data_IF_185856367985
#
_entry.id   IF_185856367985
#
_cell.length_a   1.000
_cell.length_b   1.000
_cell.length_c   1.000
_cell.angle_alpha   90.00
_cell.angle_beta   90.00
_cell.angle_gamma   90.00
#
_symmetry.space_group_name_H-M   'P 1'
#
loop_
_entity.id
_entity.type
_entity.pdbx_description
1 polymer ?
#
# COMPACT_ATOMS: atom_id res chain seq x y z
N UNK A 1 15.80 -7.59 -22.86
CA UNK A 1 14.77 -7.53 -21.56
C UNK A 1 13.46 -6.86 -22.34
N UNK A 2 12.48 -7.76 -21.76
CA UNK A 2 10.94 -7.47 -21.77
C UNK A 2 9.92 -7.39 -20.97
N UNK A 3 9.35 -6.45 -20.86
CA UNK A 3 8.64 -5.76 -19.68
C UNK A 3 7.45 -6.29 -20.18
N UNK A 4 7.12 -7.27 -19.21
CA UNK A 4 5.92 -8.16 -18.81
C UNK A 4 4.62 -7.73 -18.47
N UNK A 5 4.53 -6.75 -17.15
CA UNK A 5 3.76 -6.15 -16.73
C UNK A 5 4.23 -4.50 -16.32
N UNK A 6 3.36 -3.74 -16.26
CA UNK A 6 3.92 -2.74 -15.99
C UNK A 6 2.67 -1.53 -15.60
N UNK A 7 2.38 -0.80 -14.26
CA UNK A 7 1.70 -0.41 -13.59
C UNK A 7 2.50 1.30 -13.14
N UNK A 8 1.48 2.04 -14.01
CA UNK A 8 1.49 3.25 -14.25
C UNK A 8 1.66 4.33 -13.26
N UNK A 9 2.18 5.13 -12.59
CA UNK A 9 2.05 6.44 -11.54
C UNK A 9 0.30 6.99 -12.49
N UNK A 10 -0.27 6.61 -11.19
CA UNK A 10 -0.70 6.82 -9.48
C UNK A 10 -0.83 5.82 -9.35
N UNK A 11 -0.84 4.35 -9.84
CA UNK A 11 -0.97 3.20 -9.04
C UNK A 11 0.07 2.42 -8.57
N UNK A 12 0.55 3.23 -7.74
CA UNK A 12 1.88 2.22 -7.33
C UNK A 12 1.79 1.96 -6.23
N UNK A 13 2.12 0.63 -5.99
CA UNK A 13 2.11 -0.17 -4.70
C UNK A 13 2.98 0.36 -3.45
N UNK A 14 4.18 1.25 -3.82
CA UNK A 14 5.07 1.75 -2.72
C UNK A 14 4.24 3.54 -2.61
N UNK A 15 3.74 3.89 -3.13
CA UNK A 15 2.76 4.94 -3.34
C UNK A 15 1.38 5.23 -2.13
N UNK A 16 0.83 3.63 -2.18
CA UNK A 16 -0.06 3.41 -1.73
C UNK A 16 0.70 3.08 -0.43
N UNK A 17 1.29 2.75 0.12
CA UNK A 17 2.44 2.35 1.40
C UNK A 17 2.81 3.69 1.94
N UNK A 18 3.13 4.69 1.19
CA UNK A 18 3.47 5.63 1.54
C UNK A 18 2.45 6.44 2.17
N UNK A 19 1.25 6.51 1.35
CA UNK A 19 0.02 7.18 2.25
C UNK A 19 -0.06 6.98 3.60
N UNK A 20 -0.09 5.29 3.69
CA UNK A 20 -0.15 4.43 4.96
C UNK A 20 0.50 5.34 5.85
N UNK A 21 1.98 5.65 5.69
CA UNK A 21 2.99 5.68 6.60
C UNK A 21 2.56 7.25 6.67
N UNK A 22 2.40 8.47 5.93
CA UNK A 22 1.40 9.69 6.16
C UNK A 22 0.34 9.48 7.01
N UNK A 23 -0.63 8.54 7.07
CA UNK A 23 -1.72 8.79 7.81
C UNK A 23 -1.38 8.39 9.34
N UNK A 24 -0.68 7.79 9.46
CA UNK A 24 -0.46 7.17 10.64
C UNK A 24 0.95 8.10 11.70
N UNK A 25 1.09 9.35 11.48
CA UNK A 25 2.02 10.17 11.56
C UNK A 25 3.10 9.83 11.07
N UNK A 26 3.90 9.19 10.36
CA UNK A 26 5.73 8.90 10.28
C UNK A 26 6.01 9.57 9.02
N UNK A 27 7.28 10.11 8.78
CA UNK A 27 8.09 10.54 7.53
C UNK A 27 7.45 10.15 6.63
N UNK A 28 7.17 10.28 5.34
CA UNK A 28 7.01 9.53 4.24
C UNK A 28 8.74 9.46 3.80
N UNK A 29 8.89 8.52 3.10
CA UNK A 29 10.38 8.13 2.68
C UNK A 29 11.48 7.61 3.43
N UNK A 30 10.98 8.06 4.21
CA UNK A 30 12.03 7.48 5.55
C UNK A 30 11.22 6.53 6.85
N UNK A 31 10.11 7.03 6.92
CA UNK A 31 9.34 5.76 7.88
C UNK A 31 8.75 5.04 7.77
N UNK A 32 8.91 4.53 6.23
CA UNK A 32 8.54 3.54 5.80
C UNK A 32 8.75 1.70 6.59
N UNK A 33 9.71 1.82 7.00
CA UNK A 33 10.27 0.98 7.74
C UNK A 33 9.73 0.73 9.50
N UNK A 34 8.93 1.61 9.71
CA UNK A 34 8.69 2.13 11.18
C UNK A 34 7.40 1.23 10.69
N UNK A 35 6.47 1.37 10.07
CA UNK A 35 5.19 0.80 9.63
C UNK A 35 5.72 -0.89 9.72
N UNK A 36 6.18 -1.09 9.12
CA UNK A 36 6.83 -2.78 8.93
C UNK A 36 7.37 -2.72 10.30
N UNK A 37 7.53 -2.21 11.03
CA UNK A 37 8.24 -2.67 12.47
C UNK A 37 7.03 -2.35 13.23
N UNK A 38 6.14 -2.18 13.32
CA UNK A 38 4.76 -1.79 13.94
C UNK A 38 3.42 -3.26 13.55
N UNK A 39 3.66 -3.42 12.17
CA UNK A 39 2.89 -4.91 11.43
C UNK A 39 2.77 -5.79 12.49
N UNK A 40 3.65 -6.70 13.22
CA UNK A 40 3.40 -7.91 13.88
C UNK A 40 2.90 -7.61 15.16
N UNK A 41 2.53 -6.16 15.98
CA UNK A 41 1.79 -5.89 16.83
C UNK A 41 0.89 -5.63 16.48
N UNK A 42 0.00 -5.95 15.73
CA UNK A 42 -1.14 -5.11 14.89
C UNK A 42 -1.94 -6.50 14.20
N UNK A 43 -3.19 -6.24 13.76
CA UNK A 43 -4.26 -7.54 13.76
C UNK A 43 -4.81 -6.50 12.16
N UNK A 44 -4.95 -7.55 11.31
CA UNK A 44 -5.04 -6.73 9.64
C UNK A 44 -6.64 -6.67 9.94
N UNK A 45 -7.20 -6.14 10.91
CA UNK A 45 -8.79 -5.53 10.83
C UNK A 45 -9.18 -4.50 9.65
N UNK A 46 -8.60 -3.80 9.02
CA UNK A 46 -8.83 -3.13 8.24
C UNK A 46 -8.43 -3.52 6.42
N UNK A 47 -7.77 -4.94 6.73
CA UNK A 47 -7.91 -5.42 4.80
C UNK A 47 -8.95 -5.60 4.21
N UNK A 48 -10.22 -5.69 4.62
CA UNK A 48 -11.85 -5.45 3.75
C UNK A 48 -11.76 -4.23 3.19
N UNK A 49 -11.60 -3.03 4.50
CA UNK A 49 -12.22 -1.94 4.15
C UNK A 49 -10.73 -1.53 2.89
N UNK A 50 -9.50 -1.19 2.68
CA UNK A 50 -8.56 -1.46 2.26
C UNK A 50 -9.07 -2.16 0.63
N UNK A 51 -9.52 -3.41 0.45
CA UNK A 51 -9.70 -4.21 -0.81
C UNK A 51 -11.23 -3.36 -1.33
N UNK A 52 -12.28 -3.17 -0.43
CA UNK A 52 -13.41 -2.83 -1.05
C UNK A 52 -13.58 -1.21 -1.59
N UNK A 53 -12.03 0.07 -0.78
CA UNK A 53 -12.84 1.37 -1.36
C UNK A 53 -11.22 1.28 -1.61
N UNK A 54 -9.85 1.26 -1.58
CA UNK A 54 -8.89 1.52 -1.45
C UNK A 54 -8.07 1.30 -3.03
N UNK A 55 -7.78 -0.07 -3.24
CA UNK A 55 -7.42 -0.72 -3.87
C UNK A 55 -8.29 -2.07 -4.47
N UNK A 56 -7.94 -2.39 -6.07
CA UNK A 56 -8.49 -3.16 -6.19
C UNK A 56 -7.03 -4.19 -7.05
N UNK A 57 -7.02 -5.16 -6.39
CA UNK A 57 -6.64 -6.25 -6.93
C UNK A 57 -6.69 -7.41 -7.37
N UNK A 58 -6.13 -7.79 -8.84
CA UNK A 58 -6.27 -8.57 -10.20
C UNK A 58 -5.33 -10.10 -9.69
N UNK A 59 -6.42 -11.22 -9.77
CA UNK A 59 -5.74 -12.62 -10.06
C UNK A 59 -4.31 -12.25 -10.00
N UNK A 60 -3.42 -11.77 -10.81
CA UNK A 60 -2.47 -11.88 -11.38
C UNK A 60 -1.22 -10.80 -10.58
N UNK A 61 -1.84 -10.55 -9.76
CA UNK A 61 -1.17 -9.06 -8.76
C UNK A 61 -1.08 -7.76 -9.31
N UNK A 62 -1.50 -7.32 -10.84
CA UNK A 62 -1.76 -6.59 -10.88
C UNK A 62 -3.34 -5.44 -10.40
N UNK A 63 -3.06 -4.10 -10.19
CA UNK A 63 -4.06 -3.69 -9.17
C UNK A 63 -4.28 -1.83 -9.77
N UNK A 64 -5.02 -1.15 -9.28
CA UNK A 64 -5.48 0.16 -9.60
C UNK A 64 -5.85 1.10 -7.91
N UNK A 65 -5.65 1.83 -7.60
CA UNK A 65 -6.19 2.55 -6.51
C UNK A 65 -6.68 3.42 -6.85
N UNK A 66 -8.05 3.40 -6.08
CA UNK A 66 -8.89 4.30 -6.29
C UNK A 66 -8.54 5.95 -6.08
N UNK A 67 -8.36 6.80 -6.48
CA UNK A 67 -7.55 8.06 -6.24
C UNK A 67 -8.98 9.12 -5.50
N UNK A 68 -9.93 8.85 -5.37
CA UNK A 68 -10.58 9.50 -4.43
C UNK A 68 -10.59 9.55 -3.38
N UNK A 69 -9.75 8.55 -2.50
CA UNK A 69 -8.84 8.90 -1.46
C UNK A 69 -7.34 9.29 -0.91
N UNK A 70 -6.78 9.98 -1.92
CA UNK A 70 -5.78 10.22 -2.35
C UNK A 70 -5.56 11.48 -2.34
N UNK A 71 -4.57 11.97 -2.44
CA UNK A 71 -4.19 13.61 -2.95
C UNK A 71 -2.89 13.78 -3.38
N UNK A 72 -2.29 12.69 -3.16
CA UNK A 72 -0.84 12.73 -3.76
C UNK A 72 -0.17 13.55 -5.26
N UNK A 73 -1.36 13.40 -5.97
CA UNK A 73 -1.11 13.55 -7.17
C UNK A 73 -1.38 14.91 -7.79
N UNK A 74 -1.78 15.94 -6.77
CA UNK A 74 -2.21 17.26 -6.69
C UNK A 74 -2.33 18.56 -5.46
N UNK A 75 -2.27 17.44 -4.31
CA UNK A 75 -2.31 18.32 -3.15
C UNK A 75 -0.70 18.05 -2.45
N UNK A 76 -0.40 18.89 -0.87
CA UNK A 76 0.33 18.72 -0.55
C UNK A 76 0.50 17.66 0.60
N UNK A 77 -0.88 16.76 0.94
CA UNK A 77 -0.80 16.04 1.73
C UNK A 77 -1.37 14.75 0.83
N UNK A 78 -0.66 13.00 1.66
CA UNK A 78 -0.83 12.00 0.59
C UNK A 78 -2.39 11.51 0.35
N UNK A 79 -3.17 11.95 1.85
CA UNK A 79 -4.07 11.56 2.07
C UNK A 79 -5.32 12.89 1.99
N UNK A 80 -6.81 12.37 1.90
CA UNK A 80 -7.80 13.54 2.22
C UNK A 80 -9.13 13.31 2.86
N UNK A 81 -9.76 13.64 3.03
CA UNK A 81 -11.27 13.67 4.13
C UNK A 81 -11.64 12.09 3.81
N UNK A 82 -11.93 12.05 2.38
CA UNK A 82 -12.52 10.88 2.33
C UNK A 82 -11.91 9.54 2.73
N UNK A 83 -10.48 9.56 2.60
CA UNK A 83 -9.79 8.42 3.80
C UNK A 83 -9.71 8.50 5.18
N UNK A 84 -9.84 10.33 5.98
CA UNK A 84 -9.90 9.74 6.74
C UNK A 84 -11.49 9.55 7.32
N UNK A 85 -12.28 9.43 6.68
CA UNK A 85 -13.77 8.99 7.00
C UNK A 85 -13.90 7.51 7.54
N UNK A 86 -13.24 6.77 5.90
CA UNK A 86 -13.00 5.75 6.17
C UNK A 86 -12.62 4.96 7.47
N UNK A 87 -10.92 5.58 8.01
CA UNK A 87 -10.61 5.13 9.25
C UNK A 87 -11.22 5.40 10.48
N UNK A 88 -11.97 6.32 10.20
CA UNK A 88 -12.61 6.66 11.57
C UNK A 88 -12.03 8.04 12.09
N UNK A 89 -11.30 8.98 11.46
CA UNK A 89 -10.32 10.17 11.85
C UNK A 89 -9.32 10.75 11.13
N UNK A 90 -8.57 11.81 11.35
CA UNK A 90 -7.52 12.25 10.75
C UNK A 90 -6.30 11.34 10.58
N UNK A 91 -5.15 11.81 10.32
CA UNK A 91 -3.95 11.31 10.61
C UNK A 91 -3.43 11.34 11.83
N UNK A 92 -2.65 10.53 12.22
CA UNK A 92 -2.36 10.84 13.41
C UNK A 92 -0.63 11.86 13.15
N UNK A 93 -0.87 12.75 14.23
CA UNK A 93 0.31 14.17 14.52
C UNK A 93 1.46 13.06 14.52
N UNK A 94 2.21 13.51 14.13
CA UNK A 94 3.74 13.29 14.70
C UNK A 94 4.14 13.67 16.05
N UNK A 95 4.81 12.60 16.55
CA UNK A 95 5.78 12.60 17.90
C UNK A 95 4.03 11.93 19.18
N UNK A 96 2.70 12.08 18.48
CA UNK A 96 2.09 11.86 19.51
C UNK A 96 1.39 10.07 19.09
N UNK A 97 1.00 10.13 20.77
CA UNK A 97 1.18 8.57 21.50
C UNK A 97 0.45 7.26 20.52
N UNK A 98 1.47 6.60 19.61
CA UNK A 98 0.90 5.26 18.75
C UNK A 98 -0.05 4.45 19.40
N UNK A 99 -1.04 4.35 18.97
CA UNK A 99 -1.89 3.63 19.75
C UNK A 99 -2.19 1.90 18.86
N UNK A 100 -3.34 1.30 19.37
CA UNK A 100 -3.40 -0.08 18.23
C UNK A 100 -3.90 0.44 16.87
N UNK A 101 -4.80 1.49 16.56
CA UNK A 101 -5.65 1.46 15.11
C UNK A 101 -4.01 1.75 14.78
N UNK A 102 -3.18 2.80 14.97
CA UNK A 102 -1.65 2.66 13.76
C UNK A 102 -0.95 1.13 13.92
N UNK A 103 -1.15 0.25 14.86
CA UNK A 103 -0.43 -1.25 14.83
C UNK A 103 -1.53 -1.86 13.65
N UNK A 104 -2.82 -1.76 13.88
CA UNK A 104 -3.25 -2.50 12.94
C UNK A 104 -3.70 -1.97 11.64
N UNK A 105 -3.56 -1.08 11.43
CA UNK A 105 -3.27 -0.22 10.04
C UNK A 105 -1.99 -0.84 9.33
N UNK A 106 -0.92 -0.56 9.92
CA UNK A 106 -0.26 -0.84 9.67
C UNK A 106 0.25 -2.97 9.40
N UNK A 107 -0.37 -3.48 10.22
CA UNK A 107 -0.41 -4.80 10.07
C UNK A 107 -1.79 -5.41 8.80
N UNK A 108 -2.30 -4.43 8.15
CA UNK A 108 -3.47 -4.24 7.37
C UNK A 108 -2.67 -4.24 5.86
N UNK A 109 -2.25 -3.03 5.95
CA UNK A 109 -1.27 -2.48 4.62
C UNK A 109 -0.43 -3.45 4.42
N UNK A 110 0.31 -4.01 5.47
CA UNK A 110 1.05 -4.98 5.40
C UNK A 110 0.75 -6.43 4.46
N UNK A 111 -0.62 -7.15 4.94
CA UNK A 111 -1.20 -8.22 4.50
C UNK A 111 -1.51 -7.58 2.99
N UNK A 112 -1.95 -6.15 2.68
CA UNK A 112 -2.32 -6.15 1.66
C UNK A 112 -0.82 -6.21 0.83
N UNK A 113 0.20 -5.37 0.96
CA UNK A 113 1.35 -6.01 -0.08
C UNK A 113 2.03 -7.06 -0.22
N UNK A 114 1.87 -7.86 1.29
CA UNK A 114 2.48 -9.50 0.66
C UNK A 114 1.10 -10.13 -0.31
N UNK A 115 0.27 -9.44 -0.37
CA UNK A 115 -1.01 -10.48 -1.36
C UNK A 115 -0.53 -9.81 -2.79
N UNK A 116 -0.45 -9.17 -3.03
CA UNK A 116 -0.18 -8.18 -4.59
C UNK A 116 1.40 -9.49 -4.59
N UNK A 117 2.51 -9.20 -3.50
CA UNK A 117 3.44 -9.65 -4.62
C UNK A 117 3.45 -11.22 -4.41
N UNK A 118 2.42 -11.95 -3.76
CA UNK A 118 2.09 -13.20 -3.94
C UNK A 118 1.89 -13.71 -5.32
N UNK A 119 0.31 -12.70 -5.26
CA UNK A 119 -0.22 -12.66 -6.88
C UNK A 119 0.73 -12.96 -7.85
N UNK A 120 1.63 -12.12 -7.97
CA UNK A 120 2.42 -11.20 -8.69
C UNK A 120 3.71 -12.41 -9.29
N UNK A 121 3.89 -13.02 -7.70
CA UNK A 121 5.14 -14.23 -7.82
C UNK A 121 4.29 -15.80 -8.19
N UNK A 122 3.83 -15.50 -8.47
CA UNK A 122 2.62 -16.88 -8.73
C UNK A 122 2.22 -16.85 -10.51
N UNK A 123 2.03 -15.42 -10.68
CA UNK A 123 1.64 -15.36 -12.50
C UNK A 123 2.98 -15.16 -12.77
N UNK A 124 4.16 -14.71 -12.02
CA UNK A 124 5.84 -14.94 -13.28
C UNK A 124 5.33 -16.39 -13.13
N UNK A 125 5.37 -17.70 -12.12
CA UNK A 125 5.61 -18.49 -12.26
C UNK A 125 4.66 -19.69 -13.36
N UNK A 126 3.64 -19.12 -13.72
CA UNK A 126 2.94 -19.39 -14.21
C UNK A 126 3.56 -19.38 -15.84
N UNK A 127 3.85 -18.24 -16.07
CA UNK A 127 4.48 -17.69 -17.49
C UNK A 127 6.01 -17.79 -17.41
N UNK A 128 6.68 -18.64 -16.04
CA UNK A 128 8.64 -18.77 -16.35
C UNK A 128 8.67 -19.11 -17.59
N UNK A 129 8.51 -19.65 -18.76
CA UNK A 129 8.48 -20.45 -20.30
C UNK A 129 8.30 -19.18 -21.32
N UNK A 130 7.87 -18.40 -20.93
CA UNK A 130 8.25 -17.05 -21.73
C UNK A 130 8.95 -16.12 -21.79
N UNK A 131 9.53 -15.70 -20.41
CA UNK A 131 10.78 -14.45 -20.01
C UNK A 131 11.40 -15.23 -19.15
N UNK A 132 12.98 -15.34 -19.07
CA UNK A 132 13.79 -15.30 -18.06
C UNK A 132 14.05 -14.22 -17.45
N UNK A 133 13.52 -13.00 -17.03
CA UNK A 133 13.89 -11.55 -16.26
C UNK A 133 12.07 -10.97 -16.29
N UNK A 134 12.42 -10.42 -15.18
CA UNK A 134 11.36 -9.53 -14.54
C UNK A 134 12.22 -8.30 -13.95
N UNK A 135 10.85 -7.11 -14.06
CA UNK A 135 11.44 -5.55 -13.28
C UNK A 135 10.28 -6.15 -11.96
N UNK A 136 10.89 -5.57 -11.10
CA UNK A 136 10.06 -4.87 -10.19
C UNK A 136 10.06 -3.98 -9.42
N UNK A 137 10.53 -2.99 -10.32
CA UNK A 137 11.07 -1.23 -10.27
C UNK A 137 10.00 -0.66 -9.06
N UNK A 138 8.79 -0.88 -9.83
CA UNK A 138 7.62 -0.80 -9.29
C UNK A 138 7.15 -0.87 -7.80
N UNK A 139 7.59 -1.84 -7.25
CA UNK A 139 7.14 -2.54 -5.86
C UNK A 139 8.44 -2.20 -5.17
N UNK A 140 9.62 -1.25 -5.47
CA UNK A 140 10.81 -1.07 -4.59
C UNK A 140 10.38 -0.14 -3.74
N UNK A 141 10.81 -0.02 -2.78
CA UNK A 141 10.40 0.94 -1.63
C UNK A 141 11.91 1.10 -0.88
#
# INVERSE_FOLDING_TARGET
>A
LEVLKEIHFPHSLGLLYSAFTYYTGFRVNSGEYKIMGLAPYGKPVYVDAIKNNLIQINDDGSFNLNMHYFDYCTGLTMTNKNFNKLFGGPPRKPESEITQKEMDLAASIQAIAEEVVLKLAKDIQKNKNEFTQVSLGETSW
#
